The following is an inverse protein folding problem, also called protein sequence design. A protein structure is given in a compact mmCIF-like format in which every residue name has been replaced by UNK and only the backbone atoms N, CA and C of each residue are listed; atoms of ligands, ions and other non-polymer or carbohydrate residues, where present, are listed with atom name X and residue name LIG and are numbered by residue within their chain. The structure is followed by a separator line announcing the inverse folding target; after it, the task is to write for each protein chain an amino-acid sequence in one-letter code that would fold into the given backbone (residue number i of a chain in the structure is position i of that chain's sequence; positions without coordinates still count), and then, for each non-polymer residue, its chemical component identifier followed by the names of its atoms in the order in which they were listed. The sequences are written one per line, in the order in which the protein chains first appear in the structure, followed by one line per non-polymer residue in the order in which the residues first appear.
data_IF_632868817088
#
_entry.id   IF_632868817088
#
_cell.length_a   1.000
_cell.length_b   1.000
_cell.length_c   1.000
_cell.angle_alpha   90.00
_cell.angle_beta   90.00
_cell.angle_gamma   90.00
#
_symmetry.space_group_name_H-M   'P 1'
#
loop_
_entity.id
_entity.type
_entity.pdbx_description
1 polymer ?
#
# COMPACT_ATOMS: atom_id res chain seq x y z
N UNK A 1 16.86 4.54 95.37
CA UNK A 1 15.79 4.71 94.58
C UNK A 1 16.48 4.27 93.17
N UNK A 2 16.22 3.02 92.47
CA UNK A 2 17.20 2.82 91.41
C UNK A 2 16.11 2.91 90.18
N UNK A 3 16.08 3.55 88.96
CA UNK A 3 15.15 3.83 88.05
C UNK A 3 15.88 3.22 86.86
N UNK A 4 14.98 1.82 86.27
CA UNK A 4 15.49 1.16 84.90
C UNK A 4 15.42 2.33 83.62
N UNK A 5 16.52 1.71 83.24
CA UNK A 5 16.85 1.96 81.89
C UNK A 5 15.71 1.27 80.69
N UNK A 6 15.33 2.17 79.57
CA UNK A 6 14.21 1.98 79.19
C UNK A 6 15.16 1.46 77.47
N UNK A 7 15.37 0.28 76.70
CA UNK A 7 16.20 0.31 75.52
C UNK A 7 15.08 0.19 74.65
N UNK A 8 15.73 1.29 73.72
CA UNK A 8 15.40 1.53 72.43
C UNK A 8 15.71 0.29 71.17
N UNK A 9 14.25 -0.08 70.85
CA UNK A 9 14.78 -1.48 69.62
C UNK A 9 14.59 -0.49 68.26
N UNK A 10 16.05 -0.11 67.73
CA UNK A 10 15.54 0.66 66.59
C UNK A 10 15.33 -0.88 65.02
N UNK A 11 13.99 -0.44 64.57
CA UNK A 11 13.39 -1.68 63.35
C UNK A 11 14.40 -0.65 62.48
N UNK A 12 15.33 -1.17 61.73
CA UNK A 12 15.95 -1.10 60.39
C UNK A 12 14.25 -1.90 59.23
N UNK A 13 14.03 -0.58 58.87
CA UNK A 13 13.18 -1.10 57.43
C UNK A 13 14.59 -0.85 55.98
N UNK A 14 14.03 -2.79 55.95
CA UNK A 14 14.85 -2.92 54.47
C UNK A 14 13.89 -2.42 53.33
N UNK A 15 14.18 -1.56 52.52
CA UNK A 15 13.53 -0.96 51.22
C UNK A 15 14.34 -1.92 50.19
N UNK A 16 13.39 -2.97 49.60
CA UNK A 16 13.81 -3.93 48.54
C UNK A 16 13.54 -2.78 47.51
N UNK A 17 14.62 -2.55 46.86
CA UNK A 17 14.54 -1.69 45.31
C UNK A 17 14.41 -2.59 44.65
N UNK A 18 12.70 -2.97 44.49
CA UNK A 18 12.81 -3.92 43.09
C UNK A 18 12.80 -3.59 41.77
N UNK A 19 13.95 -3.45 40.60
CA UNK A 19 14.66 -3.22 39.50
C UNK A 19 13.82 -3.90 38.73
N UNK A 20 12.76 -3.20 38.02
CA UNK A 20 12.24 -3.95 36.94
C UNK A 20 13.33 -3.34 35.83
N UNK A 21 13.70 -4.58 35.44
CA UNK A 21 14.57 -4.71 34.59
C UNK A 21 13.18 -4.51 33.00
N UNK A 22 12.84 -3.24 32.58
CA UNK A 22 12.21 -3.70 30.94
C UNK A 22 12.95 -3.99 30.57
N UNK A 23 12.63 -5.22 29.78
CA UNK A 23 13.22 -6.33 28.85
C UNK A 23 12.80 -5.15 27.73
N UNK A 24 13.60 -4.84 26.82
CA UNK A 24 13.43 -4.80 25.68
C UNK A 24 12.48 -5.67 25.28
N UNK A 25 11.56 -5.83 24.63
CA UNK A 25 10.59 -6.90 24.54
C UNK A 25 10.89 -6.79 22.27
N UNK A 26 11.92 -7.42 22.06
CA UNK A 26 11.79 -7.88 20.40
C UNK A 26 10.60 -7.74 20.03
N UNK A 27 10.49 -6.61 18.95
CA UNK A 27 9.14 -6.81 18.10
C UNK A 27 9.34 -7.07 17.05
N UNK A 28 9.39 -8.39 17.37
CA UNK A 28 8.78 -9.34 16.09
C UNK A 28 7.33 -9.00 16.15
N UNK A 29 7.14 -8.39 14.54
CA UNK A 29 5.58 -8.39 13.79
C UNK A 29 5.05 -9.54 14.21
N UNK A 30 3.91 -9.29 14.47
CA UNK A 30 2.94 -10.42 14.53
C UNK A 30 2.99 -11.21 13.52
N UNK A 31 2.90 -12.26 13.23
CA UNK A 31 3.15 -13.43 11.93
C UNK A 31 1.93 -13.18 11.71
N UNK A 32 2.16 -13.08 9.98
CA UNK A 32 1.10 -12.80 8.80
C UNK A 32 0.12 -14.20 9.28
N UNK A 33 -1.11 -13.73 8.74
CA UNK A 33 -2.31 -15.06 8.94
C UNK A 33 -1.74 -16.08 8.51
N UNK A 34 -2.13 -17.30 9.16
CA UNK A 34 -1.86 -18.52 8.61
C UNK A 34 -1.87 -18.75 7.30
N UNK A 35 -0.83 -19.49 6.46
CA UNK A 35 -1.13 -19.72 5.07
C UNK A 35 -0.71 -18.58 3.82
N UNK A 36 -0.53 -17.24 4.82
CA UNK A 36 0.06 -16.53 3.93
C UNK A 36 1.39 -16.44 3.60
N UNK A 37 2.52 -16.43 2.19
CA UNK A 37 3.23 -16.52 2.12
C UNK A 37 4.52 -15.61 2.65
N UNK A 38 4.10 -14.49 2.71
CA UNK A 38 4.57 -13.19 3.30
C UNK A 38 5.49 -13.08 4.70
N UNK A 39 5.38 -14.55 5.17
CA UNK A 39 6.07 -14.47 6.53
C UNK A 39 7.15 -13.65 7.19
N UNK A 40 8.03 -12.93 7.76
CA UNK A 40 8.68 -12.11 8.06
C UNK A 40 10.49 -13.11 7.74
N UNK A 41 11.24 -12.31 6.87
CA UNK A 41 12.27 -13.54 6.45
C UNK A 41 11.97 -14.49 5.01
N UNK A 42 11.04 -14.56 4.57
CA UNK A 42 10.46 -14.92 3.43
C UNK A 42 11.18 -14.36 2.58
N UNK A 43 11.91 -14.94 1.38
CA UNK A 43 12.59 -14.58 -0.21
C UNK A 43 11.46 -14.63 -1.04
N UNK A 44 12.24 -13.20 -1.26
CA UNK A 44 10.35 -12.87 -2.67
C UNK A 44 11.48 -13.03 -4.03
N UNK A 45 11.04 -13.41 -5.18
CA UNK A 45 10.94 -14.12 -6.47
C UNK A 45 11.89 -12.77 -7.64
N UNK A 46 13.42 -13.35 -7.70
CA UNK A 46 13.87 -12.02 -8.46
C UNK A 46 13.51 -12.75 -10.04
N UNK A 47 12.49 -12.36 -10.76
CA UNK A 47 12.21 -12.58 -12.17
C UNK A 47 13.79 -12.46 -13.16
N UNK A 48 13.69 -14.08 -13.68
CA UNK A 48 15.02 -13.46 -14.62
C UNK A 48 14.42 -13.15 -15.87
N UNK A 49 12.66 -12.97 -16.50
CA UNK A 49 12.26 -12.91 -17.32
C UNK A 49 11.26 -11.41 -16.93
N UNK A 50 11.66 -10.67 -16.31
CA UNK A 50 10.91 -9.40 -16.30
C UNK A 50 11.17 -8.37 -17.02
N UNK A 51 9.96 -7.29 -17.31
CA UNK A 51 10.65 -6.17 -18.79
C UNK A 51 11.87 -5.66 -18.51
N UNK A 52 12.57 -5.25 -17.40
CA UNK A 52 13.46 -4.93 -16.71
C UNK A 52 14.66 -5.19 -17.34
N UNK A 53 15.06 -6.89 -17.27
CA UNK A 53 16.06 -7.62 -17.73
C UNK A 53 16.20 -7.69 -19.23
N UNK A 54 14.49 -7.66 -19.98
CA UNK A 54 14.33 -7.53 -21.81
C UNK A 54 14.94 -5.73 -21.87
N UNK A 55 14.81 -4.82 -21.30
CA UNK A 55 15.16 -3.70 -21.18
C UNK A 55 16.51 -3.62 -21.55
N UNK A 56 17.41 -4.58 -20.38
CA UNK A 56 19.11 -4.68 -20.64
C UNK A 56 19.25 -5.21 -21.20
N UNK A 57 18.38 -6.09 -22.09
CA UNK A 57 19.13 -6.20 -23.72
C UNK A 57 19.31 -5.87 -24.86
N UNK A 58 18.45 -4.40 -24.86
CA UNK A 58 18.33 -3.47 -26.01
C UNK A 58 19.35 -2.08 -25.58
N UNK A 59 19.95 -1.85 -24.17
CA UNK A 59 20.02 -0.82 -23.53
C UNK A 59 22.44 -0.94 -23.60
N UNK A 60 22.69 0.21 -23.36
CA UNK A 60 23.92 0.42 -23.75
C UNK A 60 24.27 1.26 -22.68
N UNK A 61 25.62 1.37 -22.30
CA UNK A 61 26.31 2.48 -20.94
C UNK A 61 25.75 2.21 -20.20
N UNK A 62 25.35 3.39 -19.64
CA UNK A 62 24.81 3.62 -18.57
C UNK A 62 23.29 2.70 -18.03
N UNK A 63 22.54 3.27 -18.86
CA UNK A 63 21.31 2.89 -18.56
C UNK A 63 21.18 1.44 -19.03
N UNK A 64 21.79 0.74 -19.83
CA UNK A 64 22.34 -0.39 -19.17
C UNK A 64 22.65 -1.54 -18.36
N UNK A 65 23.54 -0.54 -17.28
CA UNK A 65 24.24 -0.85 -15.97
C UNK A 65 22.99 -0.42 -14.81
N UNK A 66 22.14 0.88 -15.15
CA UNK A 66 21.03 0.92 -13.85
C UNK A 66 19.84 -0.22 -14.54
N UNK A 67 19.50 -0.68 -15.33
CA UNK A 67 18.33 -2.17 -15.75
C UNK A 67 19.09 -3.18 -15.00
N UNK A 68 20.37 -3.40 -14.77
CA UNK A 68 21.25 -4.56 -14.39
C UNK A 68 21.23 -4.47 -13.21
N UNK A 69 20.89 -3.03 -12.67
CA UNK A 69 21.07 -3.06 -11.19
C UNK A 69 19.62 -3.56 -10.50
N UNK A 70 18.38 -2.84 -11.62
CA UNK A 70 17.06 -2.88 -11.15
C UNK A 70 16.80 -4.43 -10.98
N UNK A 71 17.24 -5.17 -12.19
CA UNK A 71 17.10 -6.50 -12.62
C UNK A 71 17.64 -7.18 -11.57
N UNK A 72 18.16 -7.15 -10.21
CA UNK A 72 19.04 -7.95 -9.08
C UNK A 72 17.85 -7.58 -7.76
N UNK A 73 16.74 -7.06 -8.01
CA UNK A 73 15.80 -6.91 -7.21
C UNK A 73 14.37 -7.37 -7.18
N UNK A 74 13.45 -7.91 -6.30
CA UNK A 74 12.61 -8.35 -6.27
C UNK A 74 11.47 -7.44 -6.91
N UNK A 75 10.83 -7.29 -8.23
CA UNK A 75 9.71 -6.77 -8.43
C UNK A 75 8.50 -7.00 -9.02
N UNK A 76 7.52 -6.64 -8.79
CA UNK A 76 6.06 -7.28 -9.29
C UNK A 76 6.10 -7.88 -10.97
N UNK A 77 5.49 -9.29 -10.77
CA UNK A 77 4.93 -9.42 -12.30
C UNK A 77 3.91 -9.13 -12.67
N UNK A 78 3.13 -7.86 -13.67
CA UNK A 78 2.16 -7.52 -13.73
C UNK A 78 1.39 -8.41 -14.94
N UNK A 79 0.42 -8.75 -14.97
CA UNK A 79 -0.57 -9.37 -15.80
C UNK A 79 -1.74 -8.68 -15.92
N UNK A 80 -1.67 -8.16 -17.50
CA UNK A 80 -2.70 -7.15 -17.79
C UNK A 80 -3.74 -7.05 -18.83
N UNK A 81 -3.81 -8.54 -19.06
CA UNK A 81 -4.90 -8.74 -20.21
C UNK A 81 -4.43 -10.26 -20.86
N UNK A 82 -5.06 -10.80 -21.96
CA UNK A 82 -5.23 -12.01 -22.54
C UNK A 82 -6.43 -12.51 -22.12
N UNK A 83 -5.87 -13.64 -22.87
CA UNK A 83 -6.99 -15.11 -22.76
C UNK A 83 -6.98 -15.48 -21.39
N UNK A 84 -8.05 -16.15 -20.72
CA UNK A 84 -7.86 -17.27 -19.26
C UNK A 84 -6.87 -18.01 -19.41
N UNK A 85 -6.75 -18.76 -20.48
CA UNK A 85 -5.51 -19.82 -21.46
C UNK A 85 -4.41 -18.82 -20.97
N UNK A 86 -4.10 -17.51 -22.01
CA UNK A 86 -3.10 -17.46 -21.68
C UNK A 86 -2.75 -16.81 -20.62
N UNK A 87 -2.98 -16.20 -19.95
CA UNK A 87 -2.99 -15.54 -18.03
C UNK A 87 -2.67 -16.95 -17.09
N UNK A 88 -3.20 -17.85 -17.41
CA UNK A 88 -3.26 -19.70 -16.23
C UNK A 88 -1.30 -19.49 -16.85
N UNK A 89 -1.25 -19.98 -18.57
CA UNK A 89 0.18 -20.43 -18.72
C UNK A 89 1.32 -19.01 -18.11
N UNK A 90 1.09 -18.30 -18.50
CA UNK A 90 2.02 -17.18 -18.21
C UNK A 90 2.47 -16.76 -16.58
N UNK A 91 0.94 -16.37 -16.19
CA UNK A 91 1.33 -17.38 -14.14
C UNK A 91 2.09 -18.46 -13.83
N UNK A 92 1.43 -19.35 -14.90
CA UNK A 92 2.12 -20.94 -14.18
C UNK A 92 3.81 -20.80 -14.64
N UNK A 93 4.36 -20.07 -15.50
CA UNK A 93 5.74 -20.44 -16.09
C UNK A 93 6.33 -19.43 -14.43
N UNK A 94 6.40 -18.26 -14.34
CA UNK A 94 6.47 -17.02 -13.06
C UNK A 94 6.39 -17.77 -11.64
N UNK A 95 5.42 -18.59 -11.32
CA UNK A 95 5.71 -19.16 -10.56
C UNK A 95 5.94 -20.81 -10.58
N UNK A 96 6.59 -21.15 -11.37
CA UNK A 96 7.31 -22.32 -11.50
C UNK A 96 9.07 -21.91 -11.99
N UNK A 97 8.98 -20.69 -11.96
CA UNK A 97 10.56 -20.31 -11.81
C UNK A 97 10.98 -20.13 -10.48
N UNK A 98 9.59 -19.20 -10.14
CA UNK A 98 9.73 -18.83 -8.19
C UNK A 98 10.35 -19.99 -7.51
N UNK A 99 9.37 -20.96 -8.00
CA UNK A 99 9.46 -22.45 -6.92
C UNK A 99 11.36 -22.84 -6.85
N UNK A 100 11.82 -22.90 -8.30
CA UNK A 100 13.33 -22.75 -8.52
C UNK A 100 14.15 -22.15 -7.84
N UNK A 101 14.03 -21.35 -7.35
CA UNK A 101 14.54 -20.37 -6.68
C UNK A 101 13.97 -20.18 -4.86
N UNK A 102 12.76 -21.19 -4.51
CA UNK A 102 12.62 -21.18 -3.77
C UNK A 102 11.70 -19.62 -3.07
N UNK A 103 11.43 -19.07 -3.71
CA UNK A 103 11.23 -17.85 -3.29
C UNK A 103 9.31 -17.49 -3.22
N UNK A 104 9.27 -16.59 -2.94
CA UNK A 104 7.43 -15.75 -3.37
C UNK A 104 7.45 -14.82 -4.39
N UNK A 105 6.46 -15.32 -5.52
CA UNK A 105 6.45 -14.27 -6.86
C UNK A 105 5.45 -13.32 -6.06
N UNK A 106 5.53 -12.08 -6.20
CA UNK A 106 4.54 -10.66 -6.22
C UNK A 106 3.76 -10.65 -7.95
N UNK A 107 2.48 -11.16 -7.63
CA UNK A 107 1.58 -10.74 -8.93
C UNK A 107 0.85 -9.69 -8.93
N UNK A 108 1.06 -8.61 -10.02
CA UNK A 108 -0.43 -7.94 -10.41
C UNK A 108 -1.44 -8.52 -11.39
N UNK A 109 -2.59 -8.71 -10.56
CA UNK A 109 -3.68 -8.95 -11.56
C UNK A 109 -4.40 -7.39 -12.18
N UNK A 110 -4.51 -6.71 -12.80
CA UNK A 110 -4.62 -5.50 -13.43
C UNK A 110 -5.56 -5.93 -14.67
N UNK A 111 -6.97 -5.84 -14.79
CA UNK A 111 -7.58 -6.51 -16.10
C UNK A 111 -8.73 -6.09 -15.47
N UNK A 112 -9.65 -5.14 -14.73
CA UNK A 112 -10.79 -4.83 -14.59
C UNK A 112 -11.41 -3.98 -15.30
N UNK A 113 -12.40 -4.41 -15.48
CA UNK A 113 -13.23 -3.60 -16.73
C UNK A 113 -13.29 -2.19 -16.20
N UNK A 114 -13.49 -1.24 -17.68
CA UNK A 114 -12.97 0.67 -17.16
C UNK A 114 -11.94 0.67 -16.05
N UNK A 115 -10.90 -0.21 -16.66
CA UNK A 115 -9.57 0.27 -15.74
C UNK A 115 -8.91 1.50 -16.38
N UNK A 116 -8.46 1.99 -14.94
CA UNK A 116 -8.07 3.31 -15.08
C UNK A 116 -8.46 4.33 -15.53
N UNK A 117 -9.96 4.35 -15.11
CA UNK A 117 -11.21 5.53 -15.39
C UNK A 117 -11.25 5.88 -16.82
N UNK A 118 -10.00 5.14 -17.99
CA UNK A 118 -9.85 5.54 -19.58
C UNK A 118 -8.59 6.35 -19.57
N UNK A 119 -7.51 6.25 -18.65
CA UNK A 119 -6.89 6.92 -18.47
C UNK A 119 -5.82 6.71 -18.99
N UNK A 120 -3.64 7.17 -18.72
CA UNK A 120 -2.91 6.46 -19.64
C UNK A 120 -2.81 4.81 -19.58
N UNK A 121 -3.03 4.05 -18.37
CA UNK A 121 -3.12 2.71 -18.50
C UNK A 121 -4.48 1.96 -18.53
N UNK A 122 -5.70 2.49 -19.68
CA UNK A 122 -6.59 2.84 -20.15
C UNK A 122 -6.73 1.16 -20.65
N UNK A 123 -8.10 0.05 -20.51
CA UNK A 123 -8.10 -1.25 -21.10
C UNK A 123 -8.93 -2.20 -20.07
N UNK A 124 -8.28 -3.33 -20.00
CA UNK A 124 -9.24 -4.80 -19.01
C UNK A 124 -9.84 -5.05 -19.80
N UNK A 125 -10.53 -6.18 -18.89
CA UNK A 125 -12.07 -6.78 -19.66
C UNK A 125 -13.34 -5.87 -19.89
N UNK A 126 -13.82 -6.17 -20.76
CA UNK A 126 -15.06 -5.74 -21.42
C UNK A 126 -15.99 -5.93 -20.85
N UNK A 127 -16.10 -7.32 -19.91
CA UNK A 127 -17.37 -7.58 -19.02
C UNK A 127 -16.59 -8.16 -17.66
N UNK A 128 -17.86 -7.95 -16.85
CA UNK A 128 -17.81 -8.89 -15.55
C UNK A 128 -17.63 -10.44 -15.78
N UNK A 129 -18.15 -10.97 -17.00
CA UNK A 129 -17.91 -12.56 -17.15
C UNK A 129 -16.55 -12.69 -17.56
N UNK A 130 -16.34 -12.03 -18.26
CA UNK A 130 -14.68 -11.69 -18.77
C UNK A 130 -13.69 -11.77 -17.96
N UNK A 131 -13.87 -10.63 -16.80
CA UNK A 131 -12.83 -10.60 -15.86
C UNK A 131 -12.77 -11.98 -15.09
N UNK A 132 -13.87 -12.17 -14.45
CA UNK A 132 -14.01 -13.75 -13.98
C UNK A 132 -13.44 -14.60 -14.48
N UNK A 133 -13.60 -14.95 -15.66
CA UNK A 133 -13.06 -16.03 -15.96
C UNK A 133 -11.86 -15.83 -16.69
N UNK A 134 -10.70 -15.07 -16.50
CA UNK A 134 -9.57 -14.50 -16.68
C UNK A 134 -8.97 -14.63 -15.14
N UNK A 135 -9.77 -14.28 -13.97
CA UNK A 135 -9.46 -14.28 -13.23
C UNK A 135 -8.82 -15.60 -12.81
N UNK A 136 -10.06 -16.80 -12.73
CA UNK A 136 -9.80 -17.80 -12.79
C UNK A 136 -8.92 -18.52 -13.60
N UNK A 137 -8.30 -18.40 -14.36
CA UNK A 137 -7.35 -18.54 -15.24
C UNK A 137 -6.06 -18.20 -14.58
N UNK A 138 -5.72 -17.00 -14.04
CA UNK A 138 -4.59 -16.72 -13.24
C UNK A 138 -4.78 -17.72 -11.48
N UNK A 139 -5.98 -17.77 -11.04
CA UNK A 139 -5.78 -18.60 -9.65
C UNK A 139 -5.43 -20.05 -10.05
N UNK A 140 -6.12 -20.71 -11.61
CA UNK A 140 -5.66 -22.03 -12.23
C UNK A 140 -4.01 -21.95 -12.16
N UNK A 141 -2.95 -20.61 -12.88
CA UNK A 141 -2.23 -20.76 -13.08
C UNK A 141 -1.24 -20.73 -11.56
N UNK A 142 -2.05 -20.17 -10.88
CA UNK A 142 -0.81 -20.29 -9.36
C UNK A 142 -1.18 -21.31 -8.98
N UNK A 143 -2.44 -21.91 -8.77
CA UNK A 143 -2.45 -23.67 -8.74
C UNK A 143 -2.28 -23.97 -6.88
N UNK A 144 -1.17 -24.30 -6.01
CA UNK A 144 -0.82 -24.50 -5.06
C UNK A 144 0.09 -23.88 -4.64
N UNK A 145 0.85 -23.19 -5.05
CA UNK A 145 2.35 -22.90 -5.35
C UNK A 145 2.13 -20.91 -4.16
N UNK A 146 3.25 -21.26 -3.46
CA UNK A 146 3.37 -19.93 -2.58
C UNK A 146 3.26 -18.60 -3.51
N UNK A 147 2.31 -17.79 -3.31
CA UNK A 147 2.25 -16.24 -4.01
C UNK A 147 1.37 -15.39 -3.33
N UNK A 148 1.75 -14.06 -3.83
CA UNK A 148 1.62 -12.87 -3.13
C UNK A 148 0.63 -12.38 -4.33
N UNK A 149 -1.01 -11.97 -4.67
CA UNK A 149 -1.06 -10.90 -5.51
C UNK A 149 -1.78 -9.83 -5.21
N UNK A 150 -1.16 -8.81 -5.95
CA UNK A 150 -1.41 -6.80 -5.48
C UNK A 150 -2.74 -7.45 -6.38
N UNK A 151 -3.81 -7.09 -6.00
CA UNK A 151 -5.44 -7.68 -6.61
C UNK A 151 -6.15 -5.44 -7.09
N UNK A 152 -5.63 -5.61 -8.16
CA UNK A 152 -6.19 -4.65 -9.41
C UNK A 152 -5.87 -2.99 -8.51
N UNK A 153 -4.98 -2.34 -8.69
CA UNK A 153 -4.49 -0.84 -8.44
C UNK A 153 -4.95 -0.12 -9.19
N UNK A 154 -5.40 1.10 -7.94
CA UNK A 154 -6.42 1.90 -8.61
C UNK A 154 -7.77 1.31 -8.21
N UNK A 155 -8.13 0.04 -8.38
CA UNK A 155 -9.27 -0.40 -8.43
C UNK A 155 -10.41 0.05 -7.49
N UNK A 156 -9.79 0.17 -6.27
CA UNK A 156 -10.99 0.92 -5.28
C UNK A 156 -10.69 2.51 -5.24
N UNK A 157 -9.73 3.46 -5.55
CA UNK A 157 -9.45 4.19 -6.23
C UNK A 157 -10.31 5.05 -7.21
N UNK A 158 -10.41 4.43 -8.29
CA UNK A 158 -11.18 4.81 -9.45
C UNK A 158 -12.24 4.26 -9.91
N UNK A 159 -13.43 4.11 -8.82
CA UNK A 159 -14.76 3.11 -9.24
C UNK A 159 -15.65 3.87 -10.02
N UNK A 160 -16.01 3.47 -12.01
CA UNK A 160 -16.75 4.03 -12.14
C UNK A 160 -18.41 4.59 -11.33
N UNK A 161 -18.35 6.16 -11.50
CA UNK A 161 -19.65 6.35 -11.53
C UNK A 161 -20.33 6.72 -9.65
N UNK A 162 -18.84 5.73 -9.24
CA UNK A 162 -18.98 5.65 -7.59
C UNK A 162 -18.79 7.34 -6.98
N UNK A 163 -19.87 7.43 -6.20
CA UNK A 163 -20.13 8.75 -5.61
C UNK A 163 -19.98 8.33 -3.65
N UNK A 164 -18.77 9.09 -3.68
CA UNK A 164 -18.48 8.49 -1.93
C UNK A 164 -19.44 9.10 -0.72
N UNK A 165 -19.67 8.08 -0.05
CA UNK A 165 -20.95 8.07 0.91
C UNK A 165 -20.50 9.16 2.14
N UNK A 166 -19.20 9.36 2.40
CA UNK A 166 -18.44 10.38 3.00
C UNK A 166 -17.97 11.76 2.76
N UNK A 167 -18.52 12.01 1.55
CA UNK A 167 -18.12 13.17 1.20
C UNK A 167 -18.66 13.58 0.04
N UNK A 168 -19.31 13.16 -0.98
CA UNK A 168 -20.34 13.08 -2.06
C UNK A 168 -19.01 13.12 -3.07
N UNK A 169 -18.09 13.17 -2.95
CA UNK A 169 -17.02 13.36 -4.36
C UNK A 169 -17.31 12.06 -5.34
N UNK A 170 -16.95 11.93 -6.74
CA UNK A 170 -16.82 11.42 -7.45
C UNK A 170 -15.57 11.42 -8.43
N UNK A 171 -14.46 10.28 -9.13
CA UNK A 171 -13.69 10.40 -9.65
C UNK A 171 -13.17 10.12 -10.92
N UNK A 172 -14.35 9.14 -11.05
CA UNK A 172 -14.43 8.44 -12.06
C UNK A 172 -15.97 8.30 -12.77
N UNK A 173 -16.03 8.88 -14.19
CA UNK A 173 -17.41 8.88 -14.71
C UNK A 173 -17.31 8.26 -16.34
N UNK A 174 -18.21 6.99 -16.29
CA UNK A 174 -18.41 6.11 -17.49
C UNK A 174 -19.70 5.53 -17.92
N UNK A 175 -20.13 6.30 -18.82
CA UNK A 175 -21.20 5.97 -19.29
C UNK A 175 -21.91 4.45 -19.34
N UNK A 176 -22.80 4.41 -18.69
CA UNK A 176 -23.44 3.06 -18.62
C UNK A 176 -22.92 2.25 -17.49
N UNK A 177 -22.14 2.67 -17.16
CA UNK A 177 -21.16 1.63 -16.18
C UNK A 177 -22.26 1.66 -14.53
N UNK A 178 -22.01 1.14 -13.50
CA UNK A 178 -22.57 0.59 -12.25
C UNK A 178 -21.91 0.07 -11.65
N UNK A 179 -21.03 1.02 -10.00
CA UNK A 179 -20.28 1.09 -9.22
C UNK A 179 -20.27 -0.08 -8.88
N UNK A 180 -21.90 -0.61 -8.66
CA UNK A 180 -21.76 -1.78 -7.97
C UNK A 180 -20.83 -3.27 -8.66
N UNK A 181 -21.11 -2.95 -10.19
CA UNK A 181 -20.19 -4.17 -10.46
C UNK A 181 -18.56 -3.96 -9.93
N UNK A 182 -17.86 -3.04 -9.85
CA UNK A 182 -16.50 -2.92 -8.95
C UNK A 182 -16.86 -3.95 -7.75
N UNK A 183 -17.43 -4.37 -6.93
CA UNK A 183 -17.45 -4.93 -5.81
C UNK A 183 -17.62 -6.17 -6.07
N UNK A 184 -18.43 -6.58 -7.09
CA UNK A 184 -18.39 -7.77 -7.41
C UNK A 184 -17.85 -8.59 -7.99
N UNK A 185 -17.03 -7.58 -8.91
CA UNK A 185 -15.56 -7.89 -9.49
C UNK A 185 -14.90 -8.75 -8.36
N UNK A 186 -14.87 -7.33 -7.59
CA UNK A 186 -13.29 -7.47 -6.75
C UNK A 186 -13.62 -9.00 -5.53
N UNK A 187 -15.18 -8.90 -5.01
CA UNK A 187 -15.32 -9.93 -4.13
C UNK A 187 -15.40 -11.52 -5.18
N UNK A 188 -15.62 -12.05 -6.33
CA UNK A 188 -15.26 -13.10 -7.10
C UNK A 188 -13.82 -13.01 -7.21
N UNK A 189 -12.90 -12.14 -7.42
CA UNK A 189 -11.52 -12.42 -7.67
C UNK A 189 -11.10 -12.86 -6.24
N UNK A 190 -11.63 -11.89 -5.11
CA UNK A 190 -10.92 -12.95 -3.79
C UNK A 190 -10.84 -13.92 -3.67
N UNK A 191 -12.46 -14.41 -3.69
CA UNK A 191 -13.09 -16.06 -3.31
C UNK A 191 -12.26 -16.75 -4.19
N UNK A 192 -12.02 -16.76 -5.68
CA UNK A 192 -11.58 -17.40 -6.48
C UNK A 192 -10.00 -17.40 -6.08
N UNK A 193 -9.13 -16.44 -5.81
CA UNK A 193 -7.90 -16.67 -5.43
C UNK A 193 -7.55 -17.14 -4.08
N UNK A 194 -8.53 -16.97 -2.55
CA UNK A 194 -8.26 -17.70 -1.94
C UNK A 194 -8.77 -18.99 -1.79
N UNK A 195 -9.69 -19.76 -2.36
CA UNK A 195 -9.72 -21.14 -2.66
C UNK A 195 -8.64 -21.70 -2.40
N UNK A 196 -7.14 -20.91 -3.19
CA UNK A 196 -5.73 -21.66 -2.84
C UNK A 196 -4.92 -21.33 -1.69
N UNK A 197 -4.88 -21.81 -0.46
CA UNK A 197 -4.64 -21.52 1.03
C UNK A 197 -2.92 -21.27 0.90
N UNK A 198 -2.14 -21.05 -0.15
CA UNK A 198 -1.10 -20.51 -0.55
C UNK A 198 -1.06 -18.95 -0.84
N UNK A 199 -2.33 -18.46 -1.03
CA UNK A 199 -2.09 -17.75 -1.98
C UNK A 199 -2.24 -16.49 -0.70
N UNK A 200 -1.87 -15.34 -0.89
CA UNK A 200 -1.76 -13.97 0.15
C UNK A 200 -2.39 -13.13 -1.24
N UNK A 201 -3.66 -12.53 -1.07
CA UNK A 201 -4.57 -11.50 -1.57
C UNK A 201 -4.47 -10.24 -1.07
N UNK A 202 -4.39 -9.07 -1.72
CA UNK A 202 -4.09 -7.68 -0.94
C UNK A 202 -5.11 -7.09 -1.68
N UNK A 203 -5.95 -5.64 -1.41
CA UNK A 203 -6.92 -5.02 -1.93
C UNK A 203 -6.09 -4.18 -2.24
N UNK A 204 -6.69 -3.13 -3.30
CA UNK A 204 -6.75 -1.24 -3.03
C UNK A 204 -6.95 -0.66 -2.10
N UNK A 205 -5.96 0.61 -1.37
CA UNK A 205 -6.61 1.00 -0.14
C UNK A 205 -5.59 2.67 -0.57
N UNK A 206 -5.35 2.44 -1.95
CA UNK A 206 -4.95 3.78 -2.71
C UNK A 206 -3.51 4.57 -2.15
N UNK A 207 -3.69 5.82 -1.23
CA UNK A 207 -2.71 6.04 -0.37
C UNK A 207 -2.77 7.54 0.29
N UNK A 208 -1.91 8.36 1.28
CA UNK A 208 -2.43 9.08 2.26
C UNK A 208 -2.94 10.20 1.64
N UNK A 209 -2.45 10.59 0.19
CA UNK A 209 -2.97 12.03 -0.69
C UNK A 209 -4.04 11.52 -1.61
N UNK A 210 -4.90 10.61 -1.06
CA UNK A 210 -5.69 9.96 -2.01
C UNK A 210 -6.97 10.00 -1.38
N UNK A 211 -7.59 8.71 -0.66
CA UNK A 211 -8.04 8.57 -0.09
C UNK A 211 -8.39 8.70 1.46
N UNK A 212 -8.96 9.19 2.15
CA UNK A 212 -9.07 9.01 3.42
C UNK A 212 -9.21 7.67 4.13
N UNK A 213 -8.82 7.58 5.53
CA UNK A 213 -8.63 6.02 6.08
C UNK A 213 -10.53 5.51 6.11
N UNK A 214 -11.33 6.37 6.54
CA UNK A 214 -12.68 5.79 6.45
C UNK A 214 -13.26 5.42 5.68
N UNK A 215 -13.04 5.93 4.10
CA UNK A 215 -13.45 5.57 2.34
C UNK A 215 -12.59 4.69 2.44
N UNK A 216 -11.51 4.17 2.91
CA UNK A 216 -10.41 3.22 2.39
C UNK A 216 -11.36 1.89 2.90
N UNK A 217 -11.07 2.16 4.45
CA UNK A 217 -11.51 0.98 5.12
C UNK A 217 -13.07 0.80 4.61
N UNK A 218 -14.07 1.53 4.64
CA UNK A 218 -15.28 1.28 3.43
C UNK A 218 -15.68 0.60 2.40
N UNK A 219 -14.49 0.89 1.72
CA UNK A 219 -14.66 0.52 0.03
C UNK A 219 -13.81 -0.99 0.19
N UNK A 220 -12.72 -0.97 1.17
CA UNK A 220 -11.89 -2.55 1.32
C UNK A 220 -13.10 -3.79 1.98
N UNK A 221 -13.89 -3.30 2.72
CA UNK A 221 -14.85 -4.16 3.79
C UNK A 221 -16.18 -4.11 2.32
N UNK A 222 -16.69 -3.61 1.60
CA UNK A 222 -17.25 -3.88 0.09
C UNK A 222 -17.04 -4.80 -0.48
N UNK A 223 -15.55 -4.59 -0.90
CA UNK A 223 -14.84 -5.11 -2.19
C UNK A 223 -14.28 -6.78 -1.09
N UNK A 224 -14.79 -7.06 0.08
CA UNK A 224 -14.43 -8.35 0.85
C UNK A 224 -13.33 -8.41 1.52
N UNK A 225 -12.52 -7.49 1.92
CA UNK A 225 -11.44 -7.49 2.70
C UNK A 225 -11.41 -8.44 3.47
N UNK A 226 -12.19 -9.34 4.52
CA UNK A 226 -12.19 -9.78 5.58
C UNK A 226 -11.95 -11.43 5.24
N UNK A 227 -12.26 -11.43 3.61
CA UNK A 227 -11.89 -13.02 3.18
C UNK A 227 -10.29 -13.12 2.81
N UNK A 228 -9.82 -11.62 2.17
CA UNK A 228 -8.38 -11.46 2.07
C UNK A 228 -7.35 -11.62 2.85
N UNK A 229 -5.97 -11.31 2.81
CA UNK A 229 -4.75 -11.15 3.33
C UNK A 229 -4.71 -9.57 4.06
N UNK A 230 -5.54 -9.03 3.29
CA UNK A 230 -5.36 -7.59 3.92
C UNK A 230 -5.54 -6.73 2.45
N UNK A 231 -4.55 -5.64 2.26
CA UNK A 231 -4.73 -4.40 1.54
C UNK A 231 -3.27 -3.78 0.86
N UNK A 232 -3.27 -3.44 -0.15
CA UNK A 232 -1.80 -2.89 -0.12
C UNK A 232 -2.00 -1.29 -0.42
N UNK A 233 -0.89 -0.32 -0.07
CA UNK A 233 -1.04 1.02 -0.28
C UNK A 233 -0.11 1.72 -1.27
N UNK A 234 0.17 2.94 -2.01
CA UNK A 234 1.03 3.39 -2.51
C UNK A 234 0.89 2.75 -4.35
N UNK A 235 0.59 2.03 -4.50
CA UNK A 235 1.15 1.21 -5.76
C UNK A 235 1.12 2.11 -6.95
N UNK A 236 2.60 2.12 -7.44
CA UNK A 236 2.85 2.76 -8.42
C UNK A 236 2.59 4.62 -7.90
N UNK A 237 2.53 4.69 -6.52
CA UNK A 237 3.17 6.14 -6.24
C UNK A 237 4.06 6.49 -5.05
N UNK A 238 3.90 7.64 -4.88
CA UNK A 238 5.08 8.21 -4.13
C UNK A 238 5.34 8.47 -2.77
N UNK A 239 4.20 8.50 -1.86
CA UNK A 239 3.93 8.49 -0.86
C UNK A 239 5.05 7.97 0.65
N UNK A 240 5.70 8.83 1.66
CA UNK A 240 6.13 8.18 2.20
C UNK A 240 6.32 7.56 3.00
N UNK A 241 7.28 6.47 3.13
CA UNK A 241 6.78 5.01 3.55
C UNK A 241 6.01 4.93 5.04
N UNK A 242 6.93 6.19 6.18
CA UNK A 242 6.27 5.98 7.86
C UNK A 242 5.18 6.82 7.80
N UNK A 243 4.10 7.56 7.04
CA UNK A 243 3.36 8.17 6.62
C UNK A 243 1.69 6.96 6.37
N UNK A 244 2.43 6.12 5.18
CA UNK A 244 1.93 4.71 4.98
C UNK A 244 1.72 3.88 5.42
N UNK A 245 2.60 3.74 6.76
CA UNK A 245 2.60 2.80 7.55
C UNK A 245 1.65 3.33 9.00
N UNK A 246 1.80 4.81 9.59
CA UNK A 246 0.66 5.09 10.26
C UNK A 246 -1.13 5.20 9.29
N UNK A 247 -1.41 5.45 8.08
CA UNK A 247 -2.20 5.28 7.36
C UNK A 247 -2.65 4.07 7.16
N UNK A 248 -1.61 2.55 6.83
CA UNK A 248 -2.20 1.45 6.70
C UNK A 248 -2.29 1.24 8.17
N UNK A 249 -2.18 1.33 9.52
CA UNK A 249 -2.31 0.83 10.83
C UNK A 249 -4.01 1.60 11.24
N UNK A 250 -4.08 2.56 10.19
CA UNK A 250 -5.37 3.38 10.63
C UNK A 250 -6.71 3.22 9.80
N UNK A 251 -6.01 2.38 8.58
CA UNK A 251 -7.06 1.59 8.14
C UNK A 251 -7.14 0.20 8.62
N UNK A 252 -6.81 -0.52 9.20
CA UNK A 252 -6.64 -1.50 9.76
C UNK A 252 -7.90 -1.98 11.17
N UNK A 253 -7.14 -0.51 11.57
CA UNK A 253 -8.17 0.08 13.03
C UNK A 253 -9.55 0.51 12.72
N UNK A 254 -9.83 1.10 11.65
CA UNK A 254 -11.34 1.73 11.21
C UNK A 254 -12.17 0.55 10.83
N UNK A 255 -11.43 -0.62 10.05
CA UNK A 255 -11.89 -1.92 9.76
C UNK A 255 -12.12 -3.01 11.02
N UNK A 256 -11.54 -2.59 11.98
CA UNK A 256 -11.43 -3.72 13.31
C UNK A 256 -12.59 -3.16 14.10
N UNK A 257 -12.73 -2.07 14.06
CA UNK A 257 -13.83 -0.96 14.76
C UNK A 257 -15.23 -1.17 13.58
N UNK A 258 -15.42 -1.42 12.57
CA UNK A 258 -16.33 -1.50 11.89
C UNK A 258 -17.22 -3.09 12.07
N UNK A 259 -15.93 -4.06 12.17
CA UNK A 259 -16.54 -4.93 12.32
C UNK A 259 -17.17 -5.49 13.36
N UNK A 260 -16.23 -4.99 14.71
CA UNK A 260 -16.87 -5.30 16.07
C UNK A 260 -18.16 -4.33 16.02
N UNK A 261 -18.36 -3.09 16.09
CA UNK A 261 -19.42 -2.02 16.04
C UNK A 261 -20.47 -2.56 15.38
N UNK A 262 -20.20 -2.71 14.04
CA UNK A 262 -21.71 -3.29 12.92
C UNK A 262 -21.33 -4.42 12.48
N UNK A 263 -21.23 -5.66 13.48
CA UNK A 263 -20.92 -6.92 12.96
C UNK A 263 -21.80 -7.31 12.15
N UNK A 264 -23.30 -7.65 12.13
CA UNK A 264 -24.08 -7.39 11.20
C UNK A 264 -24.21 -7.14 9.40
N UNK A 265 -23.51 -5.73 9.79
CA UNK A 265 -23.13 -4.98 8.05
C UNK A 265 -21.91 -3.99 8.58
N UNK A 266 -20.82 -4.32 8.41
CA UNK A 266 -19.71 -3.55 8.46
C UNK A 266 -19.57 -1.97 7.51
N UNK A 267 -19.99 -2.65 6.31
CA UNK A 267 -20.25 -1.73 5.41
C UNK A 267 -20.98 -0.15 5.91
N UNK A 268 -21.83 -0.40 6.48
CA UNK A 268 -22.78 0.71 7.24
C UNK A 268 -22.42 1.12 8.32
N UNK A 269 -20.95 0.93 8.76
CA UNK A 269 -20.18 1.75 10.06
C UNK A 269 -20.52 3.22 9.64
N UNK A 270 -20.38 3.78 10.99
CA UNK A 270 -20.26 5.23 10.49
C UNK A 270 -18.88 5.61 10.73
N UNK A 271 -18.16 5.47 9.37
CA UNK A 271 -17.06 5.90 9.32
C UNK A 271 -16.28 7.22 9.51
N UNK A 272 -16.97 8.17 8.81
CA UNK A 272 -16.85 9.67 9.21
C UNK A 272 -16.62 10.11 10.82
N UNK A 273 -17.54 9.90 11.61
CA UNK A 273 -17.47 10.01 12.87
C UNK A 273 -16.65 8.90 14.07
N UNK A 274 -16.22 7.81 13.53
CA UNK A 274 -14.94 6.67 14.41
C UNK A 274 -14.00 6.88 13.79
N UNK A 275 -13.74 7.41 12.22
CA UNK A 275 -12.40 7.08 11.53
C UNK A 275 -11.82 8.53 11.38
N UNK A 276 -10.37 8.21 12.29
CA UNK A 276 -9.74 9.47 12.26
C UNK A 276 -8.96 9.37 11.25
N UNK A 277 -8.24 9.95 10.63
CA UNK A 277 -7.74 10.17 8.98
C UNK A 277 -6.62 11.80 9.37
N UNK A 278 -6.01 11.53 7.80
CA UNK A 278 -5.06 12.65 7.91
C UNK A 278 -5.49 13.84 7.24
N UNK A 279 -6.48 14.09 7.29
CA UNK A 279 -7.15 15.25 6.55
C UNK A 279 -7.92 15.78 7.91
N UNK A 280 -8.07 14.96 8.66
CA UNK A 280 -9.01 15.60 9.96
C UNK A 280 -8.02 14.97 11.12
N UNK A 281 -7.28 15.51 11.41
CA UNK A 281 -6.04 14.82 12.40
C UNK A 281 -7.04 15.42 14.50
N UNK A 282 -7.60 14.05 14.87
CA UNK A 282 -7.91 14.11 16.07
C UNK A 282 -9.71 13.87 16.74
N UNK A 283 -10.11 14.13 15.84
CA UNK A 283 -11.64 13.99 15.68
C UNK A 283 -12.60 13.10 15.02
N UNK A 284 -14.30 13.22 15.54
CA UNK A 284 -15.21 13.17 13.71
C UNK A 284 -14.53 13.87 12.83
N UNK A 285 -15.04 13.06 11.82
CA UNK A 285 -14.80 13.85 10.34
C UNK A 285 -15.80 15.34 10.76
N UNK A 286 -17.14 15.21 10.82
CA UNK A 286 -17.51 16.34 11.46
C UNK A 286 -17.59 17.78 12.06
N UNK A 287 -16.27 17.12 13.32
CA UNK A 287 -16.07 17.87 14.32
C UNK A 287 -14.76 18.50 14.36
N UNK A 288 -13.73 17.83 13.42
CA UNK A 288 -12.56 18.51 13.12
C UNK A 288 -12.38 20.10 11.99
N UNK A 289 -12.03 21.04 12.83
CA UNK A 289 -11.53 21.93 12.22
C UNK A 289 -10.32 22.20 11.85
N UNK A 290 -9.56 21.21 11.94
CA UNK A 290 -8.31 20.82 11.39
C UNK A 290 -7.65 21.05 10.01
N UNK A 291 -6.45 21.23 10.20
CA UNK A 291 -5.56 21.47 8.96
C UNK A 291 -5.17 19.73 8.64
N UNK A 292 -5.24 19.51 7.70
CA UNK A 292 -4.59 17.79 7.31
C UNK A 292 -3.33 18.31 7.59
N UNK A 293 -2.70 16.49 7.39
CA UNK A 293 -1.35 16.53 7.39
C UNK A 293 -0.74 16.66 6.37
N UNK A 294 0.80 17.07 6.38
CA UNK A 294 1.43 17.34 4.91
C UNK A 294 2.26 16.08 5.10
N UNK A 295 1.37 16.05 3.05
CA UNK A 295 2.07 14.60 2.88
C UNK A 295 3.50 14.51 2.15
N UNK A 296 3.97 15.36 2.02
CA UNK A 296 5.37 16.34 1.21
C UNK A 296 6.07 15.73 2.67
N UNK A 297 5.83 15.44 4.14
CA UNK A 297 6.51 15.46 5.10
C UNK A 297 6.64 14.46 6.10
N UNK A 298 7.23 13.59 6.45
CA UNK A 298 6.97 12.55 7.96
C UNK A 298 6.24 13.03 8.89
N UNK A 299 5.12 12.16 8.71
CA UNK A 299 4.46 12.81 10.32
C UNK A 299 4.92 12.61 11.14
N UNK A 300 4.91 13.65 12.39
CA UNK A 300 5.43 13.63 14.17
C UNK A 300 4.98 12.63 14.29
N UNK A 301 5.47 11.62 15.48
CA UNK A 301 5.00 10.87 16.44
C UNK A 301 5.14 11.55 17.87
N UNK A 302 4.81 12.51 18.53
CA UNK A 302 5.54 13.30 19.07
C UNK A 302 4.22 13.95 20.38
N UNK A 303 4.28 14.19 21.63
CA UNK A 303 3.33 14.62 22.65
C UNK A 303 2.80 15.87 22.09
N UNK A 304 1.76 16.03 21.76
CA UNK A 304 1.17 17.16 21.32
C UNK A 304 0.68 18.12 22.16
N UNK A 305 0.27 19.31 22.32
CA UNK A 305 0.04 20.16 23.30
C UNK A 305 -1.29 20.61 23.17
N UNK A 306 -2.14 19.96 21.84
CA UNK A 306 -3.63 20.27 21.84
C UNK A 306 -3.86 21.59 20.99
N UNK A 307 -3.10 22.72 20.49
CA UNK A 307 -2.83 23.07 19.53
C UNK A 307 -2.71 23.08 18.21
N UNK A 308 -3.43 23.52 17.21
CA UNK A 308 -3.44 23.37 15.92
C UNK A 308 -2.71 23.07 15.18
N UNK A 309 -1.17 23.61 15.14
CA UNK A 309 -0.25 23.86 14.49
C UNK A 309 0.77 22.72 15.21
N UNK A 310 0.50 21.95 16.23
CA UNK A 310 0.85 20.40 16.67
C UNK A 310 0.04 19.37 15.93
N UNK A 311 -1.32 19.78 16.11
CA UNK A 311 -1.86 18.78 15.39
C UNK A 311 -1.86 18.08 13.94
N UNK A 312 -1.43 19.27 12.95
CA UNK A 312 -0.86 19.55 11.42
C UNK A 312 -0.03 18.46 11.08
N UNK A 313 1.29 17.88 11.89
CA UNK A 313 1.45 16.91 11.37
C UNK A 313 1.86 15.53 12.30
N UNK A 314 0.95 15.37 13.62
CA UNK A 314 1.39 14.65 14.29
C UNK A 314 0.19 13.36 14.28
N UNK A 315 0.80 12.38 14.09
CA UNK A 315 -0.01 10.96 14.33
C UNK A 315 -0.38 10.69 16.14
N UNK A 316 0.34 11.17 16.79
CA UNK A 316 -0.35 10.57 18.76
C UNK A 316 -1.85 11.04 18.69
N UNK A 317 -2.22 12.23 18.05
CA UNK A 317 -4.39 12.44 18.38
C UNK A 317 -4.95 11.35 17.61
N UNK A 318 -4.16 11.17 16.48
CA UNK A 318 -5.01 9.70 15.72
C UNK A 318 -4.88 8.69 16.25
N UNK A 319 -3.74 8.19 16.73
CA UNK A 319 -2.85 7.13 17.21
C UNK A 319 -3.63 6.63 18.82
N UNK A 320 -3.76 7.80 19.72
CA UNK A 320 -4.68 7.75 21.13
C UNK A 320 -5.97 7.59 20.63
N UNK A 321 -6.53 8.52 19.66
CA UNK A 321 -8.32 7.94 19.73
C UNK A 321 -8.34 6.46 19.08
N UNK A 322 -7.71 5.88 18.39
CA UNK A 322 -7.73 4.55 17.75
C UNK A 322 -7.60 3.42 18.90
N UNK A 323 -6.69 3.90 19.83
CA UNK A 323 -6.18 3.01 20.83
C UNK A 323 -7.32 3.13 22.03
N UNK A 324 -7.69 4.42 22.18
CA UNK A 324 -9.23 4.63 22.95
C UNK A 324 -10.10 3.79 22.38
N UNK A 325 -10.64 3.71 21.58
CA UNK A 325 -11.78 3.12 20.62
C UNK A 325 -11.81 1.90 20.36
N UNK A 326 -10.45 1.11 20.16
CA UNK A 326 -10.34 -0.32 20.03
C UNK A 326 -10.31 -0.86 21.63
N UNK A 327 -10.14 -0.02 22.73
CA UNK A 327 -9.95 -0.73 23.97
C UNK A 327 -8.97 -2.09 23.82
N UNK A 328 -9.67 -2.68 24.25
CA UNK A 328 -9.11 -4.63 23.94
C UNK A 328 -9.10 -5.10 22.68
N UNK A 329 -9.97 -4.53 21.70
CA UNK A 329 -10.12 -5.11 20.35
C UNK A 329 -8.56 -4.75 19.67
N UNK A 330 -8.29 -6.26 18.85
CA UNK A 330 -6.73 -5.84 18.21
C UNK A 330 -7.10 -5.93 16.75
N UNK A 331 -6.62 -4.44 15.44
CA UNK A 331 -6.42 -4.85 14.15
C UNK A 331 -6.40 -6.22 13.76
N UNK A 332 -6.20 -6.85 12.93
CA UNK A 332 -5.97 -8.29 12.36
C UNK A 332 -5.83 -7.98 10.68
N UNK A 333 -6.85 -7.20 10.18
CA UNK A 333 -5.99 -6.52 8.61
C UNK A 333 -4.78 -6.43 8.25
N UNK A 334 -3.92 -6.60 7.55
CA UNK A 334 -2.58 -6.65 7.30
C UNK A 334 -2.63 -5.65 6.36
N UNK A 335 -1.15 -5.52 6.26
CA UNK A 335 -1.02 -4.51 4.83
C UNK A 335 0.72 -4.75 4.23
N UNK A 336 0.62 -4.40 3.01
CA UNK A 336 1.88 -4.24 2.05
C UNK A 336 1.55 -2.69 1.54
N UNK A 337 3.29 -2.49 1.53
CA UNK A 337 3.68 -0.98 0.78
C UNK A 337 4.45 -1.12 -0.21
N UNK A 338 3.95 -0.52 -1.38
CA UNK A 338 5.03 0.04 -2.76
C UNK A 338 5.88 0.97 -2.22
N UNK A 339 7.02 0.14 -2.28
CA UNK A 339 8.24 1.20 -2.19
C UNK A 339 8.98 1.63 -3.35
N UNK A 340 8.74 1.37 -4.69
CA UNK A 340 9.52 1.56 -5.65
C UNK A 340 9.69 2.68 -5.82
N UNK A 341 9.15 4.17 -5.59
CA UNK A 341 9.42 4.83 -6.21
C UNK A 341 9.78 6.04 -5.30
N UNK A 342 9.68 5.77 -3.48
CA UNK A 342 8.96 7.03 -2.70
C UNK A 342 10.13 7.15 -1.66
N UNK A 343 11.25 6.95 -2.17
CA UNK A 343 12.17 7.24 -1.72
C UNK A 343 12.85 9.01 -1.00
N UNK A 344 12.00 9.93 -1.96
CA UNK A 344 12.21 11.22 -1.50
C UNK A 344 10.69 11.81 -1.82
N UNK A 345 10.15 10.57 -1.17
CA UNK A 345 8.44 11.70 -1.04
C UNK A 345 7.37 11.85 -2.66
N UNK A 346 6.11 12.37 -2.33
CA UNK A 346 5.83 13.24 -3.43
C UNK A 346 5.95 14.46 -3.73
N UNK A 347 6.30 14.07 -5.10
CA UNK A 347 6.56 15.76 -6.00
C UNK A 347 5.72 16.82 -5.51
N UNK A 348 6.70 18.00 -5.08
CA UNK A 348 5.48 19.20 -4.52
C UNK A 348 6.18 20.78 -5.84
N UNK A 349 6.62 19.88 -7.51
CA UNK A 349 7.15 20.83 -8.01
C UNK A 349 5.46 20.78 -8.81
N UNK A 350 5.46 21.28 -10.41
CA UNK A 350 4.66 21.47 -11.17
C UNK A 350 3.57 22.40 -10.69
N UNK A 351 3.41 23.15 -9.68
CA UNK A 351 2.31 24.78 -9.63
C UNK A 351 2.22 25.72 -10.86
N UNK A 352 3.19 25.51 -11.81
CA UNK A 352 2.87 26.33 -13.29
C UNK A 352 2.18 25.57 -14.01
N UNK A 353 1.68 24.15 -13.88
CA UNK A 353 0.70 23.50 -14.55
C UNK A 353 -0.52 23.58 -14.01
N UNK A 354 -1.72 23.70 -15.17
CA UNK A 354 -3.12 23.51 -15.07
C UNK A 354 -3.46 22.26 -14.17
N UNK A 355 -2.53 21.07 -14.65
CA UNK A 355 -3.00 19.68 -13.88
C UNK A 355 -1.16 19.20 -13.80
N UNK A 356 -0.91 19.17 -12.77
CA UNK A 356 0.35 19.01 -12.48
C UNK A 356 0.76 17.54 -12.63
N UNK A 357 -0.38 16.59 -12.58
CA UNK A 357 -0.30 15.28 -12.90
C UNK A 357 1.27 14.42 -12.20
N UNK A 358 0.94 15.01 -10.85
CA UNK A 358 2.41 14.72 -9.78
C UNK A 358 2.37 13.13 -9.85
N UNK A 359 0.94 12.38 -10.07
CA UNK A 359 1.27 10.80 -10.19
C UNK A 359 1.84 10.41 -11.43
N UNK A 360 2.30 10.85 -12.38
CA UNK A 360 2.76 10.27 -14.06
C UNK A 360 3.91 11.41 -13.86
N UNK A 361 4.94 10.11 -13.55
CA UNK A 361 5.94 10.04 -14.02
C UNK A 361 6.77 11.28 -13.35
N UNK A 362 6.24 11.48 -11.85
CA UNK A 362 7.39 12.91 -11.88
C UNK A 362 8.51 13.16 -11.49
N UNK A 363 9.77 14.24 -11.75
CA UNK A 363 10.77 14.12 -11.76
C UNK A 363 11.59 13.96 -10.08
N UNK A 364 12.85 13.37 -9.81
CA UNK A 364 13.47 13.84 -8.65
C UNK A 364 13.23 12.30 -7.60
N UNK A 365 12.60 11.34 -7.69
CA UNK A 365 11.86 10.75 -7.37
C UNK A 365 13.09 9.42 -7.18
N UNK A 366 13.20 8.89 -5.81
CA UNK A 366 13.93 7.95 -5.85
C UNK A 366 13.40 6.68 -5.37
N UNK A 367 14.53 5.69 -5.28
CA UNK A 367 13.72 3.98 -4.78
C UNK A 367 13.92 4.04 -3.18
N UNK A 368 12.80 3.41 -3.03
CA UNK A 368 12.26 3.95 -1.01
C UNK A 368 13.11 2.23 -0.60
N UNK A 369 12.77 1.95 0.23
CA UNK A 369 13.05 0.80 1.03
C UNK A 369 12.56 -0.73 0.26
N UNK A 370 14.06 -1.46 -0.22
CA UNK A 370 14.18 -2.36 -0.97
C UNK A 370 13.19 -3.52 -0.28
N UNK A 371 12.88 -4.48 -1.45
CA UNK A 371 11.55 -5.18 -1.16
C UNK A 371 12.10 -6.47 -0.21
N UNK A 372 11.54 -6.72 1.33
CA UNK A 372 11.59 -7.24 2.30
C UNK A 372 10.13 -7.66 3.06
N UNK A 373 10.15 -8.92 3.45
CA UNK A 373 9.04 -9.37 4.70
C UNK A 373 9.63 -9.01 5.65
N UNK A 374 10.86 -8.24 6.50
CA UNK A 374 11.27 -8.29 7.36
C UNK A 374 11.23 -6.63 7.92
N UNK A 375 9.79 -6.80 8.13
CA UNK A 375 9.40 -4.85 8.52
C UNK A 375 9.72 -4.44 9.46
N UNK A 376 9.33 -5.44 10.52
CA UNK A 376 9.61 -4.92 12.05
C UNK A 376 8.46 -3.81 12.63
N UNK A 377 7.46 -3.56 11.22
CA UNK A 377 6.09 -2.54 11.69
C UNK A 377 4.64 -3.45 12.01
N UNK A 378 4.31 -3.88 12.75
CA UNK A 378 3.05 -4.49 13.08
C UNK A 378 1.80 -4.84 12.27
N UNK A 379 1.84 -5.57 11.62
CA UNK A 379 0.45 -5.76 10.14
C UNK A 379 0.91 -5.35 9.57
N UNK A 380 2.17 -5.24 9.14
CA UNK A 380 2.84 -4.39 7.83
C UNK A 380 3.50 -5.88 7.30
N UNK A 381 2.76 -6.33 6.23
CA UNK A 381 3.49 -7.77 5.99
C UNK A 381 5.03 -7.93 4.93
N UNK A 382 4.85 -6.84 4.22
CA UNK A 382 6.01 -6.59 3.39
C UNK A 382 6.41 -4.89 2.83
N UNK A 383 7.58 -3.66 2.58
CA UNK A 383 7.77 -3.70 1.59
C UNK A 383 8.12 -4.27 0.59
N UNK A 384 7.30 -3.93 -0.59
CA UNK A 384 7.39 -4.57 -2.15
C UNK A 384 7.53 -3.08 -3.28
N UNK A 385 8.12 -3.74 -4.32
CA UNK A 385 8.26 -2.91 -5.53
C UNK A 385 6.96 -3.65 -6.48
N UNK A 386 5.81 -3.06 -5.87
CA UNK A 386 4.72 -3.32 -6.88
C UNK A 386 4.56 -2.20 -7.98
N UNK A 387 5.06 -1.37 -8.75
CA UNK A 387 5.58 -0.73 -9.35
C UNK A 387 7.29 -1.19 -9.83
N UNK A 388 7.08 -1.40 -11.37
CA UNK A 388 8.30 -2.26 -11.83
C UNK A 388 9.20 -1.02 -11.93
N UNK A 389 10.22 -0.40 -11.16
CA UNK A 389 11.10 1.16 -11.21
C UNK A 389 11.39 0.92 -12.76
N UNK A 390 11.42 2.10 -13.05
CA UNK A 390 12.20 2.58 -14.70
C UNK A 390 11.15 1.77 -15.59
N UNK A 391 9.73 1.74 -15.00
CA UNK A 391 8.81 1.71 -16.25
C UNK A 391 7.68 2.84 -16.17
N UNK A 392 7.46 3.61 -17.00
CA UNK A 392 6.56 4.64 -17.56
C UNK A 392 5.29 4.41 -16.92
N UNK A 393 4.86 5.72 -16.47
CA UNK A 393 3.03 5.61 -16.08
C UNK A 393 2.57 5.95 -17.32
N UNK A 394 2.80 6.43 -18.00
CA UNK A 394 2.27 7.15 -19.53
C UNK A 394 2.71 7.95 -19.93
N UNK A 395 2.50 9.03 -20.87
CA UNK A 395 2.73 9.95 -21.71
C UNK A 395 2.30 11.49 -21.64
N UNK A 396 2.85 11.65 -20.05
CA UNK A 396 2.70 12.69 -19.45
C UNK A 396 2.84 13.82 -20.21
N UNK A 397 1.98 14.95 -19.82
CA UNK A 397 1.60 16.13 -20.51
C UNK A 397 1.56 17.62 -19.55
N UNK A 398 1.48 17.38 -18.06
CA UNK A 398 1.34 18.12 -17.35
C UNK A 398 0.17 18.82 -17.66
N UNK A 399 -1.04 18.74 -18.42
CA UNK A 399 -2.20 19.61 -18.76
C UNK A 399 -1.45 20.66 -19.51
N UNK A 400 -0.80 20.70 -20.45
CA UNK A 400 0.24 22.00 -21.15
C UNK A 400 -0.81 21.82 -22.50
N UNK A 401 -2.03 20.68 -22.86
CA UNK A 401 -2.03 20.47 -23.99
C UNK A 401 -1.42 19.77 -25.23
N UNK A 402 0.12 19.23 -25.13
CA UNK A 402 0.57 19.19 -25.98
C UNK A 402 1.14 17.74 -25.56
N UNK A 403 2.02 17.08 -26.32
CA UNK A 403 2.34 15.35 -26.04
C UNK A 403 3.76 15.14 -25.74
N UNK A 404 4.11 16.39 -25.38
CA UNK A 404 5.38 16.47 -24.25
C UNK A 404 5.57 16.51 -23.22
N UNK A 405 6.05 15.74 -22.38
CA UNK A 405 6.71 16.23 -20.77
C UNK A 405 7.13 17.34 -20.56
N UNK A 406 7.18 18.67 -20.19
CA UNK A 406 8.12 19.73 -19.78
C UNK A 406 9.19 19.32 -18.97
N UNK A 407 9.16 18.45 -17.69
CA UNK A 407 9.54 17.81 -16.95
C UNK A 407 10.95 16.57 -16.91
N UNK A 408 10.81 16.60 -18.39
CA UNK A 408 11.67 15.26 -18.96
C UNK A 408 12.18 16.53 -19.65
N UNK A 409 12.44 17.58 -20.40
CA UNK A 409 12.87 18.07 -21.20
C UNK A 409 12.45 18.46 -22.45
N UNK A 410 10.79 18.34 -22.49
CA UNK A 410 10.00 18.25 -24.03
C UNK A 410 9.96 17.03 -24.70
N UNK A 411 10.52 15.79 -24.38
CA UNK A 411 10.35 14.99 -24.82
C UNK A 411 8.85 14.30 -24.68
N UNK A 412 8.35 12.90 -25.04
CA UNK A 412 6.97 12.52 -25.54
C UNK A 412 7.77 11.18 -24.32
N UNK A 413 7.04 10.86 -23.24
CA UNK A 413 7.41 10.43 -22.17
C UNK A 413 7.20 8.65 -23.18
N UNK A 414 7.42 7.48 -22.52
CA UNK A 414 7.44 6.44 -22.74
C UNK A 414 6.15 5.74 -22.79
N UNK A 415 5.23 4.85 -23.31
CA UNK A 415 3.94 5.01 -22.82
C UNK A 415 3.63 3.67 -21.77
N UNK A 416 2.80 3.52 -20.79
CA UNK A 416 2.29 3.29 -20.04
C UNK A 416 3.00 1.45 -19.85
N UNK A 417 3.54 1.23 -18.86
CA UNK A 417 4.81 0.07 -18.80
C UNK A 417 6.10 -0.35 -19.66
N UNK A 418 6.42 1.00 -20.36
CA UNK A 418 7.42 0.89 -21.16
C UNK A 418 8.46 1.47 -20.44
N UNK A 419 9.58 1.08 -20.78
CA UNK A 419 10.79 1.58 -19.97
C UNK A 419 11.28 2.24 -20.75
N UNK A 420 11.98 3.58 -18.97
CA UNK A 420 11.75 4.65 -19.41
C UNK A 420 13.17 4.93 -18.70
N UNK A 421 14.28 4.99 -19.50
CA UNK A 421 15.85 5.31 -18.93
C UNK A 421 16.45 6.17 -18.00
N UNK A 422 15.50 7.52 -18.35
CA UNK A 422 15.83 8.73 -17.48
C UNK A 422 15.17 8.05 -15.96
N UNK A 423 14.28 8.19 -16.10
CA UNK A 423 13.86 7.83 -14.95
C UNK A 423 14.25 7.02 -13.67
N UNK A 424 14.83 5.64 -14.69
CA UNK A 424 15.57 4.38 -13.98
C UNK A 424 16.73 4.82 -13.15
N UNK A 425 17.52 5.65 -14.07
CA UNK A 425 18.92 6.74 -13.76
C UNK A 425 18.45 7.15 -12.34
N UNK A 426 17.35 8.28 -11.92
CA UNK A 426 17.01 8.90 -11.12
C UNK A 426 16.56 8.03 -9.71
N UNK A 427 15.95 7.02 -10.17
CA UNK A 427 15.48 6.24 -8.95
C UNK A 427 16.41 5.39 -8.60
N UNK A 428 17.48 5.10 -8.78
CA UNK A 428 18.78 4.77 -8.33
C UNK A 428 20.14 5.60 -7.80
N UNK A 429 19.97 7.05 -8.36
CA UNK A 429 20.77 7.99 -8.37
C UNK A 429 19.76 8.81 -6.63
N UNK A 430 18.70 8.50 -6.72
CA UNK A 430 17.80 9.17 -5.22
C UNK A 430 17.44 8.63 -4.66
N UNK A 431 18.01 7.15 -4.65
CA UNK A 431 17.57 6.27 -3.68
C UNK A 431 17.81 6.58 -2.39
N UNK A 432 16.59 6.51 -1.57
CA UNK A 432 16.47 6.36 -0.15
C UNK A 432 16.01 5.41 1.00
N UNK A 433 16.50 5.01 1.45
CA UNK A 433 17.70 4.69 1.74
C UNK A 433 18.85 4.17 0.01
N UNK A 434 20.00 4.44 0.32
CA UNK A 434 20.71 4.31 -0.80
C UNK A 434 21.11 2.36 -0.95
N UNK A 435 20.68 2.31 -2.43
CA UNK A 435 20.91 0.89 -2.68
C UNK A 435 22.58 0.36 -2.19
N UNK A 436 22.39 -0.95 -1.52
CA UNK A 436 23.57 -1.48 -1.12
C UNK A 436 24.54 -1.98 -2.47
#
# INVERSE_FOLDING_TARGET
MVRPARKLVSLAAAAALVLLTAGAADAHGLPGAPGNPLQPGARLFVNPHSTTVDAMHHLTGTARADARTLAGYPSATWFTGGTPRGVQNDVAKVVREAAKQRSVPVLVAYYLPNRDCGQYSAGGAQSTAQYEAWIDGLARGIGNAPAAVILEPDGLGLIPNYVSRLDGSSNCSITGADPADRFTQLNYAVDALKAHSRTAVYLDATHTAWQNVGESAQRLLMAGVQRADGFFVNASNYQLSPNLAAYGRWVSSCIALAERDSAADPTAYAFNDNCGNQYRNGGPATSWAGTGMDNAQVWRNEPYSGNAADLAWNTVGIDSRYAAALGSTQPTTHFVIDTSRNGQGPWTGGTQYSDKQDWCNPPGRGLGMVPTTSTGTPLLDAYLWIKVPGESDGQCSRGTGGTTDPEWGGIVDPAAGAWFPAQAHQLIALANPPLA
#
